data_IF_953287762886
#
_entry.id   IF_953287762886
#
_cell.length_a   1.000
_cell.length_b   1.000
_cell.length_c   1.000
_cell.angle_alpha   90.00
_cell.angle_beta   90.00
_cell.angle_gamma   90.00
#
_symmetry.space_group_name_H-M   'P 1'
#
loop_
_entity.id
_entity.type
_entity.pdbx_description
1 polymer ?
#
# COMPACT_ATOMS: atom_id res chain seq x y z
N UNK A 1 -14.22 -23.98 11.87
CA UNK A 1 -13.34 -23.24 12.61
C UNK A 1 -13.47 -22.03 12.98
N UNK A 2 -13.49 -22.14 14.67
CA UNK A 2 -13.97 -21.28 15.43
C UNK A 2 -13.70 -19.45 15.14
N UNK A 3 -13.90 -18.78 16.06
CA UNK A 3 -14.18 -17.55 15.46
C UNK A 3 -12.35 -16.92 16.09
N UNK A 4 -11.30 -17.39 17.13
CA UNK A 4 -10.58 -17.64 17.64
C UNK A 4 -9.34 -18.15 16.51
N UNK A 5 -9.64 -18.89 16.09
CA UNK A 5 -9.12 -19.84 14.99
C UNK A 5 -8.84 -18.66 13.59
N UNK A 6 -9.61 -17.89 13.11
CA UNK A 6 -9.84 -17.25 12.15
C UNK A 6 -9.37 -16.21 12.99
N UNK A 7 -9.19 -15.58 13.76
CA UNK A 7 -8.62 -14.33 14.40
C UNK A 7 -6.78 -14.75 14.09
N UNK A 8 -6.50 -15.86 15.21
CA UNK A 8 -5.15 -16.30 14.80
C UNK A 8 -4.66 -16.56 13.52
N UNK A 9 -5.34 -16.98 12.49
CA UNK A 9 -5.33 -17.04 11.18
C UNK A 9 -4.70 -15.72 10.63
N UNK A 10 -5.26 -14.87 11.03
CA UNK A 10 -5.25 -13.57 10.44
C UNK A 10 -3.89 -13.02 11.14
N UNK A 11 -3.24 -13.27 12.03
CA UNK A 11 -2.51 -12.71 12.82
C UNK A 11 -1.08 -13.26 12.60
N UNK A 12 -1.15 -14.69 12.33
CA UNK A 12 -0.07 -15.66 12.05
C UNK A 12 0.30 -15.37 10.47
N UNK A 13 -0.73 -15.12 9.44
CA UNK A 13 -0.45 -15.00 8.13
C UNK A 13 -0.32 -13.00 7.42
N UNK A 14 -0.04 -12.53 8.36
CA UNK A 14 0.41 -11.47 8.50
C UNK A 14 1.70 -10.78 8.03
N UNK A 15 2.44 -11.96 8.51
CA UNK A 15 4.01 -12.04 8.38
C UNK A 15 4.34 -12.38 6.64
N UNK A 16 3.34 -12.66 5.98
CA UNK A 16 3.58 -13.25 4.64
C UNK A 16 2.53 -12.28 3.65
N UNK A 17 2.15 -11.37 4.16
CA UNK A 17 1.23 -11.01 3.41
C UNK A 17 1.25 -9.31 3.79
N UNK A 18 1.36 -8.58 5.00
CA UNK A 18 1.38 -7.26 5.50
C UNK A 18 2.98 -6.66 4.54
N UNK A 19 3.71 -7.21 4.19
CA UNK A 19 4.91 -6.45 3.91
C UNK A 19 4.29 -5.89 2.60
N UNK A 20 3.82 -4.49 2.99
CA UNK A 20 3.79 -3.33 1.80
C UNK A 20 5.13 -2.74 1.01
N UNK A 21 5.87 -3.96 0.90
CA UNK A 21 6.87 -3.14 0.53
C UNK A 21 8.12 -3.33 0.91
N UNK A 22 9.32 -3.78 0.91
CA UNK A 22 10.50 -3.30 1.76
C UNK A 22 10.61 -1.62 0.89
N UNK A 23 10.23 -0.42 1.77
CA UNK A 23 10.60 0.41 1.34
C UNK A 23 12.13 1.24 0.47
N UNK A 24 13.42 0.16 0.83
CA UNK A 24 14.12 0.36 -0.15
C UNK A 24 14.05 -0.15 -1.75
N UNK A 25 13.24 -1.09 -1.90
CA UNK A 25 12.69 -1.65 -3.49
C UNK A 25 11.57 -0.85 -4.29
N UNK A 26 10.86 -0.13 -3.35
CA UNK A 26 10.26 0.84 -3.98
C UNK A 26 11.18 2.09 -4.29
N UNK A 27 12.04 2.42 -2.74
CA UNK A 27 13.21 3.25 -3.05
C UNK A 27 13.77 3.33 -4.75
N UNK A 28 14.47 2.36 -4.92
CA UNK A 28 15.16 1.60 -6.46
C UNK A 28 14.64 1.99 -7.09
N UNK A 29 13.38 1.42 -7.22
CA UNK A 29 12.35 1.82 -8.43
C UNK A 29 11.77 3.07 -8.65
N UNK A 30 11.61 3.70 -7.50
CA UNK A 30 11.14 4.90 -7.64
C UNK A 30 12.56 5.99 -7.56
N UNK A 31 13.45 6.02 -7.59
CA UNK A 31 14.42 6.99 -7.43
C UNK A 31 15.45 6.32 -8.71
N UNK A 32 15.02 5.40 -9.38
CA UNK A 32 16.17 5.07 -10.29
C UNK A 32 15.49 5.56 -11.67
N UNK A 33 13.99 5.62 -11.94
CA UNK A 33 13.06 5.93 -12.91
C UNK A 33 13.12 7.22 -12.73
N UNK A 34 13.35 8.28 -12.26
CA UNK A 34 13.35 9.95 -12.46
C UNK A 34 14.98 10.31 -12.31
N UNK A 35 15.99 9.57 -11.92
CA UNK A 35 17.38 9.35 -12.22
C UNK A 35 17.78 9.07 -13.53
N UNK A 36 16.92 8.62 -14.12
CA UNK A 36 17.31 7.93 -15.69
C UNK A 36 16.81 9.54 -16.27
N UNK A 37 15.19 9.43 -15.67
CA UNK A 37 14.44 10.92 -16.16
C UNK A 37 15.72 11.74 -16.46
N UNK A 38 15.89 12.42 -14.93
CA UNK A 38 16.96 13.69 -15.32
C UNK A 38 18.42 12.97 -16.18
N UNK A 39 18.82 11.90 -16.17
CA UNK A 39 19.93 11.86 -17.14
C UNK A 39 19.64 11.95 -18.00
N UNK A 40 18.25 11.57 -18.82
CA UNK A 40 17.82 11.70 -20.40
C UNK A 40 17.56 12.98 -20.67
N UNK A 41 17.45 13.90 -19.67
CA UNK A 41 17.12 15.28 -20.04
C UNK A 41 18.55 15.73 -20.35
N UNK A 42 19.04 15.64 -19.79
CA UNK A 42 20.54 15.91 -19.70
C UNK A 42 21.46 15.27 -21.02
N UNK A 43 21.23 14.19 -21.19
CA UNK A 43 21.06 13.52 -22.64
C UNK A 43 21.13 14.35 -24.08
N UNK A 44 19.71 14.30 -23.67
CA UNK A 44 18.47 15.63 -24.86
C UNK A 44 19.73 16.89 -24.89
N UNK A 45 19.70 17.56 -24.17
CA UNK A 45 20.64 18.84 -24.11
C UNK A 45 22.01 18.76 -24.85
N UNK A 46 22.38 16.95 -24.82
CA UNK A 46 23.25 17.06 -25.37
C UNK A 46 23.18 16.21 -26.73
N UNK A 47 22.89 16.94 -28.02
CA UNK A 47 22.51 16.51 -29.40
C UNK A 47 22.69 15.08 -29.99
N UNK A 48 21.93 13.95 -30.30
CA UNK A 48 22.09 13.10 -31.06
C UNK A 48 21.44 11.96 -30.66
N UNK A 49 20.38 12.05 -30.32
CA UNK A 49 19.91 10.32 -30.14
C UNK A 49 18.03 10.65 -29.60
N UNK A 50 16.77 11.14 -30.15
CA UNK A 50 15.37 11.50 -29.95
C UNK A 50 14.62 10.07 -29.46
N UNK A 51 15.18 8.84 -30.13
CA UNK A 51 14.93 7.98 -30.65
C UNK A 51 15.41 6.67 -28.99
N UNK A 52 16.15 6.95 -28.13
CA UNK A 52 16.69 6.95 -27.31
C UNK A 52 16.09 7.17 -26.13
N UNK A 53 16.15 8.54 -26.42
CA UNK A 53 15.34 9.93 -25.16
C UNK A 53 13.77 9.39 -24.70
N UNK A 54 13.07 8.97 -25.99
CA UNK A 54 11.50 8.41 -25.71
C UNK A 54 11.34 7.30 -25.60
N UNK A 55 12.46 6.34 -25.75
CA UNK A 55 12.24 4.68 -24.95
C UNK A 55 12.35 4.81 -23.75
N UNK A 56 13.32 5.19 -22.65
CA UNK A 56 13.52 5.57 -21.32
C UNK A 56 12.46 6.39 -20.75
N UNK A 57 11.97 7.47 -21.41
CA UNK A 57 10.74 8.12 -20.79
C UNK A 57 9.83 7.18 -20.84
N UNK A 58 9.35 6.52 -21.55
CA UNK A 58 8.23 5.39 -21.71
C UNK A 58 8.68 4.53 -20.75
N UNK A 59 9.43 4.18 -20.60
CA UNK A 59 10.15 3.03 -19.60
C UNK A 59 10.02 3.15 -18.17
N UNK A 60 10.29 4.50 -17.58
CA UNK A 60 10.04 5.16 -16.39
C UNK A 60 8.94 4.91 -16.09
N UNK A 61 8.10 5.94 -16.94
CA UNK A 61 6.73 6.24 -16.46
C UNK A 61 6.01 4.32 -16.35
N UNK A 62 6.07 3.56 -17.16
CA UNK A 62 5.72 2.16 -17.23
C UNK A 62 6.25 1.57 -15.99
N UNK A 63 6.83 1.78 -15.60
CA UNK A 63 7.41 1.33 -14.06
C UNK A 63 6.84 1.75 -12.70
N UNK A 64 6.44 3.68 -13.14
CA UNK A 64 5.80 4.37 -11.86
C UNK A 64 4.09 3.74 -12.23
N UNK A 65 3.48 3.76 -13.02
CA UNK A 65 2.27 2.63 -13.36
C UNK A 65 2.36 1.64 -12.35
N UNK A 66 3.19 0.79 -12.48
CA UNK A 66 3.49 -0.77 -12.16
C UNK A 66 3.58 -0.19 -10.29
N UNK A 67 4.86 0.62 -10.03
CA UNK A 67 4.43 0.87 -8.55
C UNK A 67 3.05 1.10 -7.85
N UNK A 68 2.56 2.00 -8.92
CA UNK A 68 0.97 2.34 -8.04
C UNK A 68 -0.07 1.66 -8.21
N UNK A 69 0.11 0.32 -9.04
CA UNK A 69 -0.44 -0.80 -9.19
C UNK A 69 -0.56 -1.70 -7.94
N UNK A 70 1.01 -1.71 -7.34
CA UNK A 70 1.38 -2.39 -6.44
C UNK A 70 1.29 -1.88 -5.02
N UNK A 71 1.29 -1.14 -4.78
CA UNK A 71 0.78 -0.22 -3.81
C UNK A 71 -0.63 0.02 -3.54
N UNK A 72 -1.74 0.29 -4.36
CA UNK A 72 -3.13 -0.36 -4.35
C UNK A 72 -3.67 -1.56 -4.08
N UNK A 73 -2.61 -2.64 -4.84
CA UNK A 73 -3.19 -4.52 -4.84
C UNK A 73 -2.97 -4.58 -3.23
N UNK A 74 -1.62 -4.06 -2.52
CA UNK A 74 -1.46 -4.20 -1.29
C UNK A 74 -2.30 -3.25 -0.21
N UNK A 75 -2.75 -2.67 -0.67
CA UNK A 75 -3.61 -1.88 0.66
C UNK A 75 -5.13 -2.45 0.44
N UNK A 76 -5.65 -3.04 -0.98
CA UNK A 76 -6.23 -3.98 -0.87
C UNK A 76 -6.38 -5.25 -0.22
N UNK A 77 -5.24 -5.84 -0.33
CA UNK A 77 -5.11 -7.28 0.18
C UNK A 77 -5.39 -7.30 2.11
N UNK A 78 -4.83 -5.63 2.13
CA UNK A 78 -4.51 -5.52 3.78
C UNK A 78 -5.53 -4.75 4.25
N UNK A 79 -6.77 -4.18 3.85
CA UNK A 79 -7.83 -3.95 4.44
C UNK A 79 -8.92 -5.01 3.93
N UNK A 80 -8.74 -6.04 3.22
CA UNK A 80 -9.72 -7.47 3.02
C UNK A 80 -9.34 -8.53 3.79
N UNK A 81 -7.93 -8.27 4.68
CA UNK A 81 -7.75 -8.96 6.08
C UNK A 81 -8.15 -8.27 7.15
N UNK A 82 -7.89 -6.83 7.05
CA UNK A 82 -8.52 -6.39 8.14
C UNK A 82 -9.84 -6.71 8.61
N UNK A 83 -11.02 -6.41 7.71
CA UNK A 83 -12.42 -6.95 7.46
C UNK A 83 -12.68 -8.17 8.09
N UNK A 84 -11.44 -9.31 7.67
CA UNK A 84 -12.02 -10.48 8.25
C UNK A 84 -11.68 -10.65 9.71
N UNK A 85 -10.57 -10.01 9.77
CA UNK A 85 -10.24 -9.84 11.39
C UNK A 85 -11.05 -8.98 12.20
N UNK A 86 -11.48 -7.98 11.82
CA UNK A 86 -12.99 -7.60 12.88
C UNK A 86 -13.67 -8.33 12.77
N UNK A 87 -14.07 -9.01 11.88
CA UNK A 87 -15.08 -9.64 11.60
C UNK A 87 -15.26 -11.19 13.07
N UNK A 88 -13.91 -11.54 12.89
CA UNK A 88 -13.20 -12.74 13.46
C UNK A 88 -13.37 -12.29 15.35
N UNK A 89 -13.09 -10.82 15.52
CA UNK A 89 -12.67 -10.40 16.72
C UNK A 89 -14.69 -9.95 17.15
N UNK A 90 -15.74 -9.69 16.64
CA UNK A 90 -16.92 -9.64 16.71
C UNK A 90 -17.61 -10.75 16.80
N UNK A 91 -17.31 -11.67 15.92
CA UNK A 91 -18.10 -13.03 16.23
C UNK A 91 -17.11 -13.72 17.53
N UNK A 92 -16.56 -13.48 17.88
CA UNK A 92 -15.49 -14.17 19.39
C UNK A 92 -16.36 -12.89 20.19
N UNK A 93 -16.48 -11.72 20.68
CA UNK A 93 -17.27 -11.30 21.55
C UNK A 93 -18.34 -11.98 21.37
N UNK A 94 -19.48 -11.84 20.35
CA UNK A 94 -20.96 -12.57 20.69
C UNK A 94 -20.68 -14.28 21.27
N UNK A 95 -19.96 -15.26 21.19
CA UNK A 95 -19.66 -16.37 21.42
C UNK A 95 -19.76 -15.91 22.80
N UNK A 96 -18.67 -15.01 23.69
CA UNK A 96 -19.07 -14.26 25.11
C UNK A 96 -20.46 -13.91 25.36
N UNK A 97 -21.34 -13.72 24.75
CA UNK A 97 -22.32 -13.39 25.05
C UNK A 97 -22.82 -11.90 25.04
N UNK A 98 -21.66 -11.16 24.35
CA UNK A 98 -21.60 -9.70 23.97
C UNK A 98 -22.79 -8.90 22.56
N UNK A 99 -23.32 -7.79 23.12
CA UNK A 99 -24.08 -7.29 21.88
C UNK A 99 -22.70 -7.04 20.74
N UNK A 100 -23.14 -7.00 19.13
CA UNK A 100 -21.69 -6.56 18.36
C UNK A 100 -22.52 -6.04 17.12
N UNK A 101 -23.58 -5.57 17.48
CA UNK A 101 -24.45 -4.85 16.00
C UNK A 101 -23.46 -3.66 15.28
N UNK A 102 -22.49 -2.90 16.44
CA UNK A 102 -21.50 -1.62 15.86
C UNK A 102 -20.82 -2.22 15.60
N UNK A 103 -20.19 -3.05 16.17
CA UNK A 103 -18.69 -4.02 15.36
C UNK A 103 -18.98 -4.35 14.53
N UNK A 104 -20.04 -5.14 13.82
CA UNK A 104 -20.17 -6.10 12.95
C UNK A 104 -20.40 -5.00 11.81
N UNK A 105 -21.25 -3.84 12.23
CA UNK A 105 -21.53 -2.28 10.75
C UNK A 105 -20.05 -1.84 10.47
N UNK A 106 -19.00 -1.78 11.62
CA UNK A 106 -17.89 -1.38 11.08
C UNK A 106 -16.48 -2.26 10.71
N UNK A 107 -16.45 -3.94 10.65
CA UNK A 107 -16.42 -5.11 10.09
C UNK A 107 -16.68 -5.26 8.69
N UNK A 108 -17.75 -4.82 8.46
CA UNK A 108 -18.24 -4.72 6.87
C UNK A 108 -17.78 -3.20 6.20
N UNK A 109 -18.09 -2.46 6.76
CA UNK A 109 -17.46 -0.86 5.92
C UNK A 109 -15.80 -0.64 6.42
N UNK A 110 -15.16 -1.41 6.99
CA UNK A 110 -13.83 -1.86 6.72
C UNK A 110 -13.14 -2.51 5.46
N UNK A 111 -13.97 -2.80 5.25
CA UNK A 111 -13.87 -3.99 3.22
C UNK A 111 -14.16 -2.86 2.88
N UNK A 112 -13.31 -1.42 2.71
CA UNK A 112 -13.72 -0.12 1.77
C UNK A 112 -13.99 -0.16 0.30
N UNK A 113 -14.99 0.45 0.20
CA UNK A 113 -15.83 -0.21 -1.15
C UNK A 113 -15.42 0.73 -2.06
N UNK A 114 -14.48 0.20 -2.87
CA UNK A 114 -13.92 0.60 -4.40
C UNK A 114 -12.64 0.37 -4.22
N UNK A 115 -11.65 0.27 -3.29
CA UNK A 115 -10.42 -0.15 -3.66
C UNK A 115 -9.85 -1.23 -4.17
N UNK A 116 -10.90 -2.33 -4.52
CA UNK A 116 -10.98 -3.11 -5.36
C UNK A 116 -11.05 -2.69 -6.54
N UNK A 117 -11.70 -1.43 -7.01
CA UNK A 117 -12.13 -1.14 -8.24
C UNK A 117 -10.57 0.10 -8.83
N UNK A 118 -10.11 0.72 -7.54
CA UNK A 118 -9.38 1.31 -8.45
C UNK A 118 -7.82 0.44 -8.28
N UNK A 119 -7.86 -0.66 -7.86
CA UNK A 119 -6.37 -2.00 -8.24
C UNK A 119 -6.78 -2.21 -9.43
N UNK A 120 -7.93 -2.46 -9.88
CA UNK A 120 -8.47 -2.89 -11.35
C UNK A 120 -8.31 -1.55 -12.16
N UNK A 121 -8.45 -0.19 -12.11
CA UNK A 121 -8.47 0.66 -12.78
C UNK A 121 -6.95 1.41 -13.07
N UNK A 122 -5.92 0.97 -11.84
CA UNK A 122 -4.42 1.01 -11.80
C UNK A 122 -4.04 -0.27 -12.89
N UNK A 123 -4.59 -1.70 -12.59
CA UNK A 123 -4.21 -2.37 -13.23
C UNK A 123 -4.50 -2.17 -14.55
N UNK A 124 -5.24 -1.59 -15.02
CA UNK A 124 -5.57 -1.95 -16.47
C UNK A 124 -5.11 -0.42 -17.59
N UNK A 125 -4.97 0.56 -16.65
CA UNK A 125 -3.86 1.59 -16.87
C UNK A 125 -2.54 1.50 -17.35
N UNK A 126 -2.48 0.66 -16.30
CA UNK A 126 -0.56 -0.05 -16.29
C UNK A 126 -0.74 -0.69 -17.48
N UNK A 127 -1.32 -1.48 -17.90
CA UNK A 127 -1.58 -2.78 -19.26
C UNK A 127 -1.54 -1.96 -20.48
N UNK A 128 -2.85 -0.64 -19.99
CA UNK A 128 -2.82 -0.34 -21.78
C UNK A 128 -2.15 0.77 -22.00
N UNK A 129 -1.07 1.47 -21.10
CA UNK A 129 0.16 1.82 -21.09
C UNK A 129 1.09 1.39 -21.56
N UNK A 130 1.29 -0.20 -21.13
CA UNK A 130 2.80 -0.72 -21.22
C UNK A 130 2.37 -1.16 -23.31
N UNK A 131 1.13 -1.52 -23.12
CA UNK A 131 0.56 -1.99 -24.88
C UNK A 131 0.49 -0.73 -25.61
N UNK A 132 0.48 0.60 -25.71
CA UNK A 132 0.29 1.53 -26.16
C UNK A 132 1.89 2.04 -26.40
N UNK A 133 2.73 1.89 -25.23
CA UNK A 133 4.25 2.12 -25.18
C UNK A 133 4.70 0.95 -26.11
N UNK A 134 4.80 0.18 -26.22
CA UNK A 134 5.36 -1.14 -27.19
C UNK A 134 4.69 -0.62 -28.77
N UNK A 135 3.85 -0.41 -28.87
CA UNK A 135 3.30 -0.67 -30.04
C UNK A 135 4.20 0.66 -30.58
N UNK A 136 3.70 1.88 -30.15
CA UNK A 136 4.41 3.82 -30.07
C UNK A 136 6.11 2.76 -30.63
N UNK A 137 6.61 2.44 -30.13
CA UNK A 137 8.40 2.14 -30.18
C UNK A 137 8.41 1.07 -31.73
N UNK A 138 7.22 0.39 -31.36
CA UNK A 138 7.82 -0.55 -33.12
C UNK A 138 7.30 0.27 -33.77
N UNK A 139 6.14 1.00 -33.75
CA UNK A 139 5.74 2.03 -35.28
C UNK A 139 6.98 3.17 -35.52
N UNK A 140 7.17 3.69 -34.28
CA UNK A 140 8.65 4.73 -34.40
C UNK A 140 9.97 3.75 -34.91
N UNK A 141 10.05 2.88 -34.71
CA UNK A 141 11.54 2.28 -35.32
C UNK A 141 11.09 1.96 -36.78
N UNK A 142 9.97 1.90 -37.08
CA UNK A 142 9.63 1.36 -38.75
C UNK A 142 9.52 2.73 -39.58
N UNK A 143 8.99 3.32 -38.94
CA UNK A 143 8.25 4.97 -39.91
C UNK A 143 9.10 6.22 -39.10
N UNK A 144 9.48 6.94 -40.05
CA UNK A 144 9.89 8.69 -39.98
C UNK A 144 8.76 9.30 -39.56
N UNK A 145 8.36 9.52 -37.96
CA UNK A 145 7.11 10.33 -37.20
C UNK A 145 7.89 11.32 -37.04
N UNK A 146 7.20 12.51 -37.81
CA UNK A 146 7.72 13.97 -37.84
C UNK A 146 8.24 14.22 -35.99
N UNK A 147 9.38 15.32 -35.52
CA UNK A 147 9.25 15.60 -34.44
C UNK A 147 8.58 16.39 -33.59
N UNK A 148 7.48 17.05 -34.17
CA UNK A 148 5.88 17.57 -33.20
C UNK A 148 5.31 16.69 -33.27
N UNK A 149 5.21 15.87 -33.81
CA UNK A 149 3.75 14.32 -33.28
C UNK A 149 4.14 13.12 -32.08
N UNK A 150 5.89 13.27 -32.21
CA UNK A 150 6.61 12.74 -30.87
C UNK A 150 6.59 13.65 -29.68
N UNK A 151 6.88 14.90 -29.83
CA UNK A 151 6.36 16.09 -28.75
C UNK A 151 5.30 15.87 -28.11
N UNK A 152 4.16 16.27 -28.89
CA UNK A 152 2.93 16.16 -28.75
C UNK A 152 2.28 15.01 -27.63
N UNK A 153 3.03 13.20 -28.34
CA UNK A 153 2.29 12.53 -27.85
C UNK A 153 3.45 12.31 -26.36
N UNK A 154 4.42 12.88 -26.38
CA UNK A 154 5.09 12.85 -24.68
C UNK A 154 4.44 13.15 -23.65
N UNK A 155 4.31 14.66 -24.71
CA UNK A 155 3.42 15.48 -23.49
C UNK A 155 2.45 14.85 -22.84
N UNK A 156 1.35 14.53 -24.04
CA UNK A 156 0.03 13.83 -23.28
C UNK A 156 0.51 12.52 -22.32
N UNK A 157 0.84 11.84 -23.13
CA UNK A 157 1.52 10.85 -21.91
C UNK A 157 1.97 11.23 -20.77
N UNK A 158 3.01 12.34 -20.28
CA UNK A 158 3.56 12.77 -18.96
C UNK A 158 2.16 13.21 -18.64
N UNK A 159 1.54 14.04 -18.77
CA UNK A 159 0.10 14.36 -18.18
C UNK A 159 -0.69 13.63 -17.32
N UNK A 160 -1.24 12.47 -18.24
CA UNK A 160 -2.20 11.94 -17.93
C UNK A 160 -1.31 10.59 -16.95
N UNK A 161 -0.24 10.15 -16.72
CA UNK A 161 0.75 9.64 -15.50
C UNK A 161 0.69 10.83 -14.79
N UNK A 162 0.99 11.99 -14.75
CA UNK A 162 0.89 12.77 -13.54
C UNK A 162 -0.60 12.83 -12.86
N UNK A 163 -1.45 12.67 -13.59
CA UNK A 163 -2.76 12.75 -12.97
C UNK A 163 -2.93 11.67 -12.24
N UNK A 164 -2.92 10.42 -13.38
CA UNK A 164 -3.24 9.04 -12.58
C UNK A 164 -2.66 9.11 -11.38
N UNK A 165 -1.44 9.72 -11.44
CA UNK A 165 0.06 9.21 -9.53
C UNK A 165 -1.43 10.66 -8.78
N UNK A 166 -1.55 11.90 -8.73
CA UNK A 166 -1.93 12.72 -7.61
C UNK A 166 -3.11 12.02 -7.53
N UNK A 167 -4.19 11.07 -8.85
CA UNK A 167 -5.25 10.68 -8.52
C UNK A 167 -4.98 9.86 -7.47
N UNK A 168 -4.75 8.77 -7.25
CA UNK A 168 -4.38 6.90 -7.29
C UNK A 168 -3.92 7.64 -5.68
N UNK A 169 -2.37 8.61 -5.72
CA UNK A 169 -2.04 8.32 -4.02
C UNK A 169 -2.67 9.42 -3.35
N UNK A 170 -3.86 10.47 -3.82
CA UNK A 170 -4.47 11.25 -3.07
C UNK A 170 -5.88 9.76 -2.50
N UNK A 171 -6.36 9.53 -3.55
CA UNK A 171 -7.40 7.76 -3.01
C UNK A 171 -6.72 7.22 -1.78
N UNK A 172 -5.40 6.75 -2.05
CA UNK A 172 -4.60 5.69 -1.09
C UNK A 172 -4.53 6.51 0.41
N UNK A 173 -4.03 7.81 0.19
CA UNK A 173 -4.64 8.51 1.74
C UNK A 173 -5.74 8.36 2.02
N UNK A 174 -6.47 9.15 1.67
CA UNK A 174 -7.82 8.96 2.05
C UNK A 174 -8.62 7.64 2.26
N UNK A 175 -7.65 6.65 1.70
CA UNK A 175 -8.72 5.14 2.12
C UNK A 175 -7.76 5.07 3.52
N UNK A 176 -6.17 5.24 3.38
CA UNK A 176 -5.38 5.01 4.86
C UNK A 176 -6.11 5.23 5.63
N UNK A 177 -6.69 6.59 6.00
CA UNK A 177 -7.08 7.59 7.12
C UNK A 177 -8.27 7.18 7.22
N UNK A 178 -9.14 6.73 6.65
CA UNK A 178 -10.53 6.06 6.58
C UNK A 178 -10.17 4.86 7.15
N UNK A 179 -9.64 3.84 6.73
CA UNK A 179 -9.76 2.70 7.73
C UNK A 179 -8.76 2.52 8.73
N UNK A 180 -8.17 3.31 9.10
CA UNK A 180 -7.30 3.93 10.35
C UNK A 180 -8.03 4.19 11.54
N UNK A 181 -9.03 5.15 10.98
CA UNK A 181 -10.56 5.69 11.68
C UNK A 181 -11.09 4.62 11.98
N UNK A 182 -11.66 3.75 11.39
CA UNK A 182 -12.52 2.54 11.49
C UNK A 182 -11.75 1.73 12.52
N UNK A 183 -10.59 1.03 12.55
CA UNK A 183 -10.05 0.22 13.42
C UNK A 183 -9.51 0.90 14.68
N UNK A 184 -9.36 1.93 14.83
CA UNK A 184 -9.38 3.07 16.51
C UNK A 184 -11.09 2.98 17.19
N UNK A 185 -11.80 2.96 16.25
CA UNK A 185 -13.07 2.91 16.32
C UNK A 185 -13.98 1.73 17.34
N UNK A 186 -13.10 0.84 16.19
CA UNK A 186 -13.66 -0.48 16.28
C UNK A 186 -13.39 -1.04 17.57
N UNK A 187 -11.53 -1.02 17.80
CA UNK A 187 -11.14 -1.24 18.84
C UNK A 187 -11.43 -0.85 20.09
N UNK A 188 -12.01 0.50 20.00
CA UNK A 188 -12.43 1.18 21.62
C UNK A 188 -13.87 0.34 21.93
N UNK A 189 -14.25 0.05 21.08
CA UNK A 189 -15.77 -0.40 21.34
C UNK A 189 -15.45 -1.82 21.74
N UNK A 190 -14.80 -2.73 20.99
CA UNK A 190 -14.35 -3.68 21.41
C UNK A 190 -13.61 -3.91 22.85
N UNK A 191 -13.05 -2.91 23.08
CA UNK A 191 -12.03 -3.13 24.58
C UNK A 191 -13.27 -2.57 25.55
N UNK A 192 -14.34 -1.78 25.24
CA UNK A 192 -15.17 -1.65 26.15
C UNK A 192 -15.98 -2.58 26.55
N UNK A 193 -16.40 -3.36 25.82
CA UNK A 193 -17.38 -4.49 25.75
C UNK A 193 -16.61 -5.70 26.70
N UNK A 194 -15.35 -6.22 25.60
CA UNK A 194 -14.57 -7.77 26.19
C UNK A 194 -13.32 -7.65 27.55
N UNK A 195 -13.06 -5.85 27.60
CA UNK A 195 -11.99 -5.48 28.08
C UNK A 195 -11.68 -6.19 29.79
N UNK A 196 -12.75 -6.18 30.05
CA UNK A 196 -13.06 -7.01 31.55
C UNK A 196 -12.91 -8.75 31.48
N UNK A 197 -13.72 -9.23 30.21
CA UNK A 197 -13.66 -10.60 30.04
C UNK A 197 -12.39 -10.88 30.03
N UNK A 198 -11.90 -10.49 28.57
CA UNK A 198 -9.75 -10.78 28.38
C UNK A 198 -8.68 -10.50 29.11
N UNK A 199 -9.31 -9.57 30.21
CA UNK A 199 -8.46 -8.26 31.00
C UNK A 199 -7.34 -7.50 30.05
N UNK A 200 -7.70 -7.00 28.78
CA UNK A 200 -7.05 -6.23 28.09
C UNK A 200 -7.93 -4.57 27.64
N UNK A 201 -7.36 -3.83 27.76
CA UNK A 201 -8.35 -2.56 28.08
C UNK A 201 -7.74 -1.48 27.50
N UNK A 202 -6.15 -1.69 26.74
CA UNK A 202 -6.02 -0.60 25.70
C UNK A 202 -6.63 -0.90 24.27
N UNK A 203 -7.01 0.03 23.83
CA UNK A 203 -7.79 0.50 22.36
C UNK A 203 -5.95 0.51 21.34
N UNK A 204 -6.15 0.64 19.97
CA UNK A 204 -5.34 0.64 19.25
C UNK A 204 -5.82 2.15 19.20
N UNK A 205 -4.79 3.25 19.40
CA UNK A 205 -4.68 4.36 19.37
C UNK A 205 -2.98 4.35 18.06
N UNK A 206 -3.68 5.60 16.47
CA UNK A 206 -2.46 5.88 15.65
C UNK A 206 -2.62 7.75 15.63
N UNK A 207 -1.41 8.04 15.40
CA UNK A 207 -0.98 9.10 14.80
C UNK A 207 -1.54 8.97 13.39
N UNK A 208 -2.18 8.27 12.53
CA UNK A 208 -2.41 8.44 11.43
C UNK A 208 -4.07 8.71 11.41
N UNK A 209 -4.71 9.06 11.79
CA UNK A 209 -5.72 9.96 11.78
C UNK A 209 -5.68 11.71 12.39
N UNK A 210 -4.79 11.56 12.97
CA UNK A 210 -4.44 13.25 13.43
C UNK A 210 -3.95 14.07 11.53
N UNK A 211 -3.81 13.56 10.74
CA UNK A 211 -3.33 14.46 9.45
C UNK A 211 -4.59 14.41 8.68
N UNK A 212 -6.00 14.95 9.70
CA UNK A 212 -7.02 15.30 8.90
C UNK A 212 -6.90 17.04 8.53
N UNK A 213 -5.94 17.39 7.37
CA UNK A 213 -6.01 18.16 6.41
C UNK A 213 -5.04 18.29 5.72
N UNK A 214 -4.20 18.79 5.25
CA UNK A 214 -2.83 18.77 5.00
C UNK A 214 -2.85 18.67 3.28
N UNK A 215 -3.90 17.88 2.90
CA UNK A 215 -3.79 17.80 1.15
C UNK A 215 -3.53 18.71 0.36
N UNK A 216 -4.21 19.64 0.57
CA UNK A 216 -4.06 20.77 -0.94
C UNK A 216 -3.12 21.51 -0.67
N UNK A 217 -1.81 21.47 0.35
CA UNK A 217 -0.35 21.19 0.13
C UNK A 217 0.42 20.62 -0.81
N UNK A 218 0.07 19.08 -0.62
CA UNK A 218 0.55 18.28 -1.22
C UNK A 218 -0.03 18.24 -2.56
N UNK A 219 -0.93 18.41 -2.87
CA UNK A 219 -1.37 18.61 -4.45
C UNK A 219 -1.13 20.02 -5.15
N UNK A 220 -0.60 21.28 -4.28
CA UNK A 220 0.27 22.45 -4.84
C UNK A 220 1.54 22.02 -5.21
N UNK A 221 2.52 21.24 -4.74
CA UNK A 221 3.46 21.01 -4.37
C UNK A 221 3.60 19.93 -5.44
N UNK A 222 2.84 18.70 -5.95
CA UNK A 222 2.70 18.13 -6.98
C UNK A 222 2.81 18.61 -8.12
N UNK A 223 1.89 19.72 -8.29
CA UNK A 223 1.61 20.57 -9.36
C UNK A 223 3.04 21.17 -10.00
N UNK A 224 3.26 21.68 -9.37
CA UNK A 224 4.53 23.36 -9.16
C UNK A 224 5.69 22.61 -9.09
N UNK A 225 6.05 21.43 -8.94
CA UNK A 225 7.28 20.18 -9.12
C UNK A 225 7.45 19.42 -10.24
N UNK A 226 5.79 19.32 -10.91
CA UNK A 226 5.87 18.44 -12.52
C UNK A 226 6.04 17.17 -11.65
N UNK A 227 5.70 17.18 -10.84
CA UNK A 227 5.16 15.26 -10.49
C UNK A 227 6.59 14.77 -9.56
N UNK A 228 7.81 15.76 -9.69
CA UNK A 228 8.86 15.42 -8.72
C UNK A 228 8.46 15.26 -7.12
N UNK A 229 7.37 15.89 -6.99
CA UNK A 229 7.04 15.57 -5.44
C UNK A 229 6.05 14.25 -5.12
N UNK A 230 5.63 13.94 -6.17
CA UNK A 230 5.29 12.34 -5.93
C UNK A 230 6.17 11.49 -5.69
N UNK A 231 7.39 11.24 -5.35
CA UNK A 231 8.15 10.90 -4.95
C UNK A 231 8.53 10.82 -3.52
N UNK A 232 8.34 12.04 -2.68
CA UNK A 232 8.43 12.40 -1.21
C UNK A 232 7.18 12.13 -0.82
N UNK A 233 5.78 12.12 -1.77
CA UNK A 233 4.48 12.34 -1.54
C UNK A 233 4.38 9.80 -1.19
N UNK A 234 5.02 9.84 -2.27
CA UNK A 234 4.98 7.84 -2.25
C UNK A 234 5.55 7.71 -1.09
N UNK A 235 7.08 8.45 -0.54
CA UNK A 235 7.42 7.69 0.57
C UNK A 235 6.62 7.94 1.63
N UNK A 236 6.17 9.48 1.99
CA UNK A 236 4.99 9.85 3.02
C UNK A 236 4.09 8.90 2.99
N UNK A 237 2.99 8.23 1.61
CA UNK A 237 2.57 7.45 1.61
C UNK A 237 2.60 6.16 2.87
N UNK A 238 3.45 5.54 1.63
CA UNK A 238 4.23 4.54 2.36
C UNK A 238 4.98 4.46 3.82
N UNK A 239 5.24 5.48 4.51
CA UNK A 239 5.66 5.63 5.75
C UNK A 239 4.60 5.85 6.57
N UNK A 240 3.17 6.41 6.30
CA UNK A 240 2.16 6.42 6.85
C UNK A 240 1.05 4.93 7.42
N UNK A 241 1.37 4.55 5.88
CA UNK A 241 1.00 3.05 6.26
C UNK A 241 1.88 2.21 6.97
N UNK A 242 2.80 1.87 6.81
CA UNK A 242 4.11 1.51 7.71
C UNK A 242 3.76 1.65 9.36
N UNK A 243 3.52 3.10 9.57
CA UNK A 243 2.92 3.78 10.86
C UNK A 243 1.89 2.59 11.33
N UNK A 244 0.65 2.68 10.78
CA UNK A 244 -0.34 2.31 10.97
C UNK A 244 0.05 0.64 10.66
N UNK A 245 0.41 0.01 10.32
CA UNK A 245 0.84 -1.62 10.49
C UNK A 245 1.49 -1.73 11.64
N UNK A 246 2.40 -0.74 12.00
CA UNK A 246 3.43 -1.23 13.22
C UNK A 246 2.33 -1.28 14.51
N UNK A 247 1.62 -0.04 14.60
CA UNK A 247 0.59 -0.29 15.44
C UNK A 247 -0.14 -1.09 15.86
N UNK A 248 -1.16 -1.31 15.03
CA UNK A 248 -2.23 -2.37 14.48
C UNK A 248 -1.05 -4.02 15.34
N UNK A 249 0.12 -4.13 15.00
CA UNK A 249 0.81 -4.99 15.20
C UNK A 249 0.80 -4.93 16.47
N UNK A 250 1.31 -3.94 17.37
CA UNK A 250 1.20 -3.99 18.90
C UNK A 250 0.61 -3.91 19.34
N UNK A 251 -1.00 -3.71 19.07
CA UNK A 251 -2.30 -3.69 19.39
C UNK A 251 -2.67 -5.78 18.96
N UNK A 252 -2.41 -6.20 18.05
CA UNK A 252 -3.09 -7.28 17.69
C UNK A 252 -1.63 -8.36 18.78
N UNK A 253 -0.56 -7.95 19.25
CA UNK A 253 0.00 -8.91 19.81
C UNK A 253 -0.34 -8.87 21.30
N UNK A 254 -0.60 -7.88 22.07
CA UNK A 254 -1.04 -7.69 23.02
C UNK A 254 -2.73 -8.29 23.23
N UNK A 255 -3.57 -7.85 22.67
CA UNK A 255 -4.87 -8.74 22.27
C UNK A 255 -4.78 -10.09 22.11
N UNK A 256 -3.80 -10.74 21.18
CA UNK A 256 -3.69 -12.48 20.94
C UNK A 256 -3.16 -13.52 22.69
N UNK A 257 -2.23 -12.49 23.36
CA UNK A 257 -1.81 -12.98 24.87
C UNK A 257 -3.02 -12.59 25.52
N UNK A 258 -3.62 -11.87 25.35
CA UNK A 258 -4.81 -11.48 26.50
C UNK A 258 -6.00 -13.31 26.22
N UNK A 259 -6.66 -12.56 25.01
CA UNK A 259 -7.34 -13.61 24.46
C UNK A 259 -6.89 -15.73 24.95
N UNK A 260 -5.42 -15.78 24.98
CA UNK A 260 -4.99 -17.15 25.37
C UNK A 260 -4.93 -17.78 26.39
N UNK A 261 -4.81 -16.10 26.79
CA UNK A 261 -4.49 -16.03 28.66
C UNK A 261 -6.23 -16.31 28.94
N UNK A 262 -7.28 -15.48 28.74
CA UNK A 262 -8.49 -15.75 28.66
C UNK A 262 -8.95 -17.43 28.80
N UNK A 263 -8.56 -17.69 28.09
CA UNK A 263 -9.09 -19.20 26.98
C UNK A 263 -7.87 -20.29 27.92
N UNK A 264 -7.60 -20.15 28.61
CA UNK A 264 -6.23 -20.58 29.47
C UNK A 264 -5.34 -21.27 28.98
N UNK A 265 -4.52 -20.36 28.19
CA UNK A 265 -3.39 -21.05 27.80
C UNK A 265 -2.43 -20.34 28.82
N UNK A 266 -1.48 -21.34 29.42
CA UNK A 266 -0.20 -21.18 30.28
C UNK A 266 0.55 -20.27 29.15
N UNK A 267 1.29 -20.45 28.33
CA UNK A 267 2.16 -19.53 27.93
C UNK A 267 2.19 -19.28 26.17
N UNK A 268 2.41 -17.81 26.10
CA UNK A 268 2.35 -17.58 24.19
C UNK A 268 3.72 -17.33 23.83
N UNK A 269 4.81 -18.42 23.44
CA UNK A 269 5.75 -18.01 22.97
C UNK A 269 6.20 -17.83 21.37
N UNK A 270 6.70 -16.50 21.55
CA UNK A 270 7.48 -15.94 20.33
C UNK A 270 8.14 -17.06 19.83
N UNK A 271 7.61 -17.65 18.40
CA UNK A 271 8.55 -19.08 17.65
C UNK A 271 9.65 -17.71 17.12
N UNK A 272 10.78 -17.77 17.50
CA UNK A 272 12.16 -16.72 16.75
C UNK A 272 12.34 -17.84 15.82
N UNK A 273 11.30 -16.83 14.18
CA UNK A 273 12.10 -17.72 12.95
C UNK A 273 14.01 -17.89 13.10
N UNK A 274 14.42 -18.28 13.13
CA UNK A 274 15.76 -18.67 12.85
C UNK A 274 16.11 -18.35 11.66
N UNK A 275 16.75 -17.35 11.10
CA UNK A 275 17.22 -16.93 10.33
C UNK A 275 18.22 -18.20 9.93
N UNK A 276 18.12 -19.32 9.88
CA UNK A 276 19.11 -20.35 9.09
C UNK A 276 19.07 -20.60 8.07
N UNK A 277 17.90 -20.29 7.49
CA UNK A 277 17.65 -20.35 5.87
C UNK A 277 18.43 -19.37 4.81
N UNK A 278 18.94 -18.66 5.64
CA UNK A 278 20.08 -17.23 4.82
C UNK A 278 21.49 -17.87 5.04
N UNK A 279 21.67 -18.42 6.24
CA UNK A 279 23.44 -19.39 6.04
C UNK A 279 23.25 -20.44 5.35
N UNK A 280 22.70 -21.40 5.09
CA UNK A 280 23.09 -22.02 4.17
C UNK A 280 22.84 -21.75 2.72
N UNK A 281 22.25 -20.63 2.40
CA UNK A 281 22.76 -20.38 1.09
C UNK A 281 23.64 -19.30 0.80
N UNK A 282 24.85 -19.10 1.48
CA UNK A 282 25.67 -18.26 1.48
C UNK A 282 26.74 -19.32 1.88
N UNK A 283 26.79 -20.47 2.59
CA UNK A 283 27.76 -21.41 2.44
C UNK A 283 27.71 -22.25 1.30
N UNK A 284 26.41 -22.42 0.48
CA UNK A 284 26.65 -23.31 -0.82
C UNK A 284 27.12 -21.82 -1.48
N UNK A 285 27.42 -20.67 -1.61
CA UNK A 285 27.73 -19.97 -2.95
C UNK A 285 29.41 -19.04 -2.45
N UNK A 286 29.98 -19.73 -1.37
CA UNK A 286 31.51 -19.94 -1.01
C UNK A 286 31.95 -20.56 -1.35
#
# INVERSE_FOLDING_TARGET
MNAADRFLNCVIKRSDSDSLFRVGAILMLIVLAPLAVVFIMFRILIPGSGLMDTGVTLVAWTAVLYVLYLEVKGLNSHCARDSEWMSSLAAYARSCGRGTDEMDSLAESAGMAGIGRMMQATKYTFIAFAVANTSMAAFTSSYDVGSLTHTVLSWAATAMIVAELVLTSAYILKAVSTHDSEQCAFTSMFVEDMGDVIGFKSPMVTDVTKAKSDLPPHILLLVVTLGIYSLFFNLFVVHRMNLHVSCQWAYEEGLLEAIAKAEGATDVRRIERSRKKSAVLMDMMS
#
